data_IF_826447921438
#
_entry.id   IF_826447921438
#
_cell.length_a   1.000
_cell.length_b   1.000
_cell.length_c   1.000
_cell.angle_alpha   90.00
_cell.angle_beta   90.00
_cell.angle_gamma   90.00
#
_symmetry.space_group_name_H-M   'P 1'
#
loop_
_entity.id
_entity.type
_entity.pdbx_description
1 polymer ?
#
# COMPACT_ATOMS: atom_id res chain seq x y z
N UNK A 1 -66.82 -41.43 23.37
CA UNK A 1 -66.18 -40.48 23.91
C UNK A 1 -64.95 -40.66 22.93
N UNK A 2 -64.33 -39.17 22.69
CA UNK A 2 -62.92 -39.81 22.06
C UNK A 2 -61.97 -39.62 22.72
N UNK A 3 -60.72 -40.10 22.79
CA UNK A 3 -59.57 -39.89 23.64
C UNK A 3 -59.16 -38.72 22.70
N UNK A 4 -58.63 -37.05 24.32
CA UNK A 4 -57.97 -36.39 23.53
C UNK A 4 -55.81 -36.51 23.87
N UNK A 5 -55.55 -36.65 22.97
CA UNK A 5 -54.00 -37.04 22.73
C UNK A 5 -53.47 -35.68 23.18
N UNK A 6 -52.56 -35.23 23.82
CA UNK A 6 -51.71 -34.27 24.03
C UNK A 6 -50.30 -34.29 23.79
N UNK A 7 -50.28 -33.69 22.66
CA UNK A 7 -48.89 -33.36 21.68
C UNK A 7 -48.38 -32.63 22.87
N UNK A 8 -46.97 -33.11 23.44
CA UNK A 8 -45.69 -32.41 23.93
C UNK A 8 -45.22 -31.62 22.83
N UNK A 9 -44.80 -30.63 22.59
CA UNK A 9 -44.34 -29.70 21.89
C UNK A 9 -43.06 -29.21 22.73
N UNK A 10 -42.04 -30.39 22.26
CA UNK A 10 -40.61 -29.98 23.00
C UNK A 10 -39.80 -28.36 22.27
N UNK A 11 -40.03 -27.40 22.26
CA UNK A 11 -39.25 -26.35 22.16
C UNK A 11 -37.83 -26.67 22.18
N UNK A 12 -37.16 -27.15 21.59
CA UNK A 12 -35.33 -27.19 21.18
C UNK A 12 -34.79 -26.42 21.35
N UNK A 13 -34.86 -25.33 22.53
CA UNK A 13 -33.84 -23.53 22.04
C UNK A 13 -32.28 -24.01 21.88
N UNK A 14 -31.80 -24.05 20.71
CA UNK A 14 -30.42 -23.88 20.29
C UNK A 14 -29.46 -22.55 20.47
N UNK A 15 -28.81 -22.66 21.60
CA UNK A 15 -28.59 -21.82 21.93
C UNK A 15 -27.12 -21.83 21.51
N UNK A 16 -26.73 -21.11 20.16
CA UNK A 16 -25.89 -20.76 19.39
C UNK A 16 -25.11 -19.40 20.33
N UNK A 17 -24.12 -20.45 21.23
CA UNK A 17 -23.07 -19.45 21.50
C UNK A 17 -22.56 -18.40 20.22
N UNK A 18 -22.49 -17.50 19.86
CA UNK A 18 -21.78 -17.11 19.03
C UNK A 18 -20.67 -16.30 20.02
N UNK A 19 -19.68 -16.92 19.91
CA UNK A 19 -18.05 -16.20 20.20
C UNK A 19 -17.99 -14.81 19.22
N UNK A 20 -18.02 -13.91 19.72
CA UNK A 20 -17.91 -12.57 19.72
C UNK A 20 -16.65 -12.63 20.06
N UNK A 21 -15.61 -12.26 19.10
CA UNK A 21 -14.59 -12.24 19.40
C UNK A 21 -14.34 -10.71 19.95
N UNK A 22 -13.58 -10.53 21.02
CA UNK A 22 -13.37 -9.45 21.67
C UNK A 22 -12.71 -8.61 20.83
N UNK A 23 -13.15 -7.71 20.47
CA UNK A 23 -12.63 -5.89 19.74
C UNK A 23 -12.03 -5.17 20.97
N UNK A 24 -10.60 -5.26 20.28
CA UNK A 24 -10.21 -4.86 21.78
C UNK A 24 -9.66 -3.19 21.63
N UNK A 25 -10.00 -2.32 22.55
CA UNK A 25 -9.42 -0.90 22.43
C UNK A 25 -8.47 -0.47 23.51
N UNK A 26 -7.87 0.46 22.38
CA UNK A 26 -6.53 0.55 22.44
C UNK A 26 -6.44 2.80 22.69
N UNK A 27 -6.43 2.55 24.02
CA UNK A 27 -6.25 4.67 24.30
C UNK A 27 -5.16 5.12 23.93
N UNK A 28 -3.77 5.17 23.62
CA UNK A 28 -2.37 5.79 24.23
C UNK A 28 -2.43 7.19 24.37
N UNK A 29 -1.60 7.56 25.42
CA UNK A 29 -0.99 8.68 25.46
C UNK A 29 -0.26 9.51 24.93
N UNK A 30 -0.15 10.89 23.87
CA UNK A 30 0.53 11.43 24.11
C UNK A 30 1.88 11.41 24.63
N UNK A 31 3.31 11.18 24.19
CA UNK A 31 4.12 11.59 24.15
C UNK A 31 4.99 13.23 23.83
N UNK A 32 6.16 13.57 24.76
CA UNK A 32 6.64 14.96 24.24
C UNK A 32 7.37 14.58 22.66
N UNK A 33 7.33 15.69 21.72
CA UNK A 33 8.00 15.53 20.47
C UNK A 33 8.92 14.93 19.64
N UNK A 34 10.12 15.03 20.97
CA UNK A 34 11.37 15.01 21.00
C UNK A 34 12.00 13.63 21.77
N UNK A 35 10.62 13.20 23.00
CA UNK A 35 10.97 12.18 23.78
C UNK A 35 11.65 10.83 23.17
N UNK A 36 11.41 10.44 21.92
CA UNK A 36 11.88 9.51 21.15
C UNK A 36 12.64 9.45 20.25
N UNK A 37 13.77 8.62 20.16
CA UNK A 37 14.73 8.57 19.29
C UNK A 37 14.51 7.60 18.39
N UNK A 38 14.18 7.03 17.26
CA UNK A 38 14.19 6.15 16.10
C UNK A 38 16.30 5.61 16.44
N UNK A 39 16.22 4.63 17.24
CA UNK A 39 17.73 4.19 16.74
C UNK A 39 17.76 2.98 16.93
N UNK A 40 16.71 2.34 17.49
CA UNK A 40 16.46 0.61 17.33
C UNK A 40 16.74 0.24 18.94
N UNK A 41 16.96 0.95 19.72
CA UNK A 41 17.03 0.31 21.31
C UNK A 41 15.83 1.17 22.28
N UNK A 42 14.69 0.29 22.64
CA UNK A 42 13.95 0.47 23.44
C UNK A 42 14.95 1.14 24.87
N UNK A 43 15.05 2.63 24.90
CA UNK A 43 14.92 2.93 25.93
C UNK A 43 14.15 3.72 27.66
N UNK A 44 13.72 2.72 28.33
CA UNK A 44 12.65 2.70 29.14
C UNK A 44 11.87 4.23 29.45
N UNK A 45 12.63 4.99 29.52
CA UNK A 45 12.59 6.25 29.63
C UNK A 45 11.69 7.20 28.41
N UNK A 46 11.98 6.56 27.38
CA UNK A 46 11.70 6.98 25.63
C UNK A 46 10.26 6.20 25.94
N UNK A 47 10.41 5.24 26.21
CA UNK A 47 8.70 4.41 25.76
C UNK A 47 7.86 4.69 27.63
N UNK A 48 8.00 5.09 28.11
CA UNK A 48 7.33 5.20 29.78
C UNK A 48 5.65 5.60 29.83
N UNK A 49 5.49 6.08 28.84
CA UNK A 49 4.16 6.49 28.31
C UNK A 49 3.21 5.86 27.03
N UNK A 50 4.21 4.91 26.66
CA UNK A 50 3.37 3.70 25.83
C UNK A 50 2.27 2.87 26.42
N UNK A 51 1.49 2.26 25.51
CA UNK A 51 0.72 1.51 26.01
C UNK A 51 1.29 0.12 25.56
N UNK A 52 1.14 -0.66 25.80
CA UNK A 52 2.05 -2.62 25.99
C UNK A 52 0.39 -3.17 24.50
N UNK A 53 0.84 -3.39 23.89
CA UNK A 53 -0.05 -4.75 23.00
C UNK A 53 0.82 -6.22 22.83
N UNK A 54 0.16 -6.88 23.49
CA UNK A 54 1.21 -7.96 22.80
C UNK A 54 0.97 -8.57 21.97
N UNK A 55 2.01 -9.90 21.32
CA UNK A 55 1.58 -10.37 19.80
C UNK A 55 1.27 -11.89 20.37
N UNK A 56 -0.01 -12.81 20.42
CA UNK A 56 -0.22 -14.15 21.59
C UNK A 56 -0.35 -14.94 20.79
N UNK A 57 -0.81 -14.53 19.84
CA UNK A 57 -1.38 -15.89 18.87
C UNK A 57 -0.27 -16.41 17.60
N UNK A 58 -0.19 -17.30 17.61
CA UNK A 58 0.82 -18.22 16.45
C UNK A 58 -0.83 -18.74 15.73
N UNK A 59 -0.62 -17.90 14.53
CA UNK A 59 -1.68 -18.10 12.94
C UNK A 59 -1.35 -19.09 12.30
N UNK A 60 0.11 -19.41 11.85
CA UNK A 60 0.79 -19.96 10.93
C UNK A 60 2.24 -20.82 11.59
N UNK A 61 2.13 -22.36 11.74
CA UNK A 61 1.29 -22.99 11.09
C UNK A 61 0.11 -23.52 12.45
N UNK A 62 0.20 -22.38 13.53
CA UNK A 62 -1.01 -23.22 14.36
C UNK A 62 -2.25 -22.44 13.76
N UNK A 63 -2.90 -22.53 14.38
CA UNK A 63 -4.52 -22.14 14.12
C UNK A 63 -4.82 -21.68 15.72
N UNK A 64 -4.63 -19.73 15.38
CA UNK A 64 -4.84 -19.11 16.90
C UNK A 64 -3.76 -19.66 18.34
N UNK A 65 -2.85 -20.67 18.28
CA UNK A 65 -2.05 -21.28 19.43
C UNK A 65 -1.77 -20.05 20.09
N UNK A 66 -1.53 -20.08 21.42
CA UNK A 66 -0.45 -19.26 22.32
C UNK A 66 0.67 -19.02 21.53
N UNK A 67 1.35 -18.36 21.69
CA UNK A 67 2.73 -17.63 20.92
C UNK A 67 3.90 -18.36 21.80
N UNK A 68 4.57 -19.01 20.94
CA UNK A 68 5.95 -19.75 21.57
C UNK A 68 7.00 -18.86 22.35
N UNK A 69 7.01 -17.57 21.44
CA UNK A 69 8.19 -16.52 21.83
C UNK A 69 7.41 -15.42 22.21
N UNK A 70 7.74 -14.99 23.15
CA UNK A 70 7.08 -13.36 23.61
C UNK A 70 7.48 -12.00 22.73
N UNK A 71 6.80 -11.59 22.28
CA UNK A 71 6.74 -10.38 21.66
C UNK A 71 5.86 -9.26 22.36
N UNK A 72 6.76 -8.07 23.12
CA UNK A 72 6.32 -6.92 23.27
C UNK A 72 6.18 -6.16 22.75
N UNK A 73 4.63 -5.04 22.13
CA UNK A 73 5.27 -3.74 21.26
C UNK A 73 4.62 -2.59 21.80
N UNK A 74 4.97 -1.82 21.96
CA UNK A 74 4.98 -0.05 22.24
C UNK A 74 3.90 0.45 21.10
N UNK A 75 2.97 1.06 22.01
CA UNK A 75 2.32 2.37 21.09
C UNK A 75 2.25 3.45 22.07
N UNK A 76 2.40 4.82 21.60
CA UNK A 76 2.16 6.32 21.63
C UNK A 76 2.52 7.14 20.25
N UNK A 77 2.22 8.57 20.78
CA UNK A 77 2.36 9.66 19.28
C UNK A 77 2.32 10.68 20.09
N UNK A 78 2.44 12.10 19.26
CA UNK A 78 2.38 13.01 19.41
C UNK A 78 1.51 14.24 18.53
N UNK A 79 1.56 14.96 18.28
CA UNK A 79 0.60 15.39 17.58
C UNK A 79 0.64 15.58 16.01
N UNK A 80 1.46 15.39 15.67
CA UNK A 80 1.79 14.83 14.21
C UNK A 80 2.58 13.36 14.02
N UNK A 81 2.72 12.62 14.63
CA UNK A 81 3.79 11.38 14.29
C UNK A 81 2.94 9.99 15.52
N UNK A 82 2.80 8.90 14.94
CA UNK A 82 2.49 7.86 15.50
C UNK A 82 3.77 6.93 16.16
N UNK A 83 4.14 6.75 17.00
CA UNK A 83 5.16 5.59 17.40
C UNK A 83 4.87 4.43 17.59
N UNK A 84 5.89 3.38 17.16
CA UNK A 84 5.63 2.13 17.66
C UNK A 84 6.98 1.35 17.95
N UNK A 85 6.96 0.69 18.61
CA UNK A 85 8.16 -0.22 19.09
C UNK A 85 7.82 -1.69 19.19
N UNK A 86 9.23 -2.63 19.04
CA UNK A 86 8.74 -3.69 18.96
C UNK A 86 10.09 -4.17 19.95
N UNK A 87 9.72 -5.42 20.86
CA UNK A 87 10.70 -6.24 20.94
C UNK A 87 10.15 -7.62 20.89
N UNK A 88 11.36 -7.92 20.08
CA UNK A 88 10.87 -9.64 19.90
C UNK A 88 11.82 -10.22 20.27
N UNK A 89 11.19 -11.47 21.45
CA UNK A 89 12.49 -12.27 21.94
C UNK A 89 13.11 -13.01 21.21
N UNK A 90 13.70 -13.98 20.95
CA UNK A 90 14.03 -14.91 20.22
C UNK A 90 15.51 -14.75 20.05
N UNK A 91 16.17 -16.52 20.16
CA UNK A 91 17.58 -17.01 19.91
C UNK A 91 18.30 -15.87 18.92
N UNK A 92 19.18 -15.49 19.47
CA UNK A 92 19.66 -14.82 18.12
C UNK A 92 20.50 -14.79 17.17
N UNK A 93 21.20 -16.54 17.73
CA UNK A 93 21.75 -17.06 16.89
C UNK A 93 20.35 -17.99 15.24
N UNK A 94 19.27 -18.01 15.21
CA UNK A 94 18.45 -18.07 14.92
C UNK A 94 17.56 -16.88 14.05
N UNK A 95 17.70 -15.67 14.05
CA UNK A 95 17.32 -14.64 13.54
C UNK A 95 17.84 -14.45 12.34
N UNK A 96 16.66 -14.55 11.32
CA UNK A 96 17.32 -14.53 9.34
C UNK A 96 16.96 -13.21 9.40
N UNK A 97 18.44 -11.98 9.22
CA UNK A 97 18.13 -10.35 8.47
C UNK A 97 18.95 -10.06 7.92
N UNK A 98 19.03 -9.57 6.84
CA UNK A 98 20.07 -8.65 5.99
C UNK A 98 19.83 -7.53 5.48
N UNK A 99 20.85 -6.80 5.41
CA UNK A 99 20.62 -5.30 5.22
C UNK A 99 20.16 -5.36 3.94
N UNK A 100 18.69 -4.93 3.84
CA UNK A 100 18.08 -4.52 2.28
C UNK A 100 17.48 -3.40 1.68
N UNK A 101 17.27 -2.83 0.66
CA UNK A 101 17.06 -1.36 0.10
C UNK A 101 15.48 -1.39 0.25
N UNK A 102 14.83 -0.04 0.39
CA UNK A 102 13.80 -0.19 0.57
C UNK A 102 12.74 -0.95 -0.49
N UNK A 103 11.86 -1.92 -0.12
CA UNK A 103 10.63 -2.43 -0.82
C UNK A 103 11.54 -3.83 -2.05
N UNK A 104 12.38 -4.08 -1.32
CA UNK A 104 13.14 -5.33 -1.73
C UNK A 104 12.28 -6.60 -1.02
N UNK A 105 11.21 -7.32 -2.12
CA UNK A 105 10.91 -8.04 -1.66
C UNK A 105 11.70 -9.52 -1.28
N UNK A 106 12.90 -9.66 -1.12
CA UNK A 106 13.77 -10.38 -0.66
C UNK A 106 13.48 -10.26 0.76
N UNK A 107 12.95 -9.24 1.80
CA UNK A 107 12.83 -8.94 2.99
C UNK A 107 11.63 -10.39 3.75
N UNK A 108 10.96 -10.40 2.27
CA UNK A 108 9.76 -11.89 2.78
C UNK A 108 10.63 -13.12 3.63
N UNK A 109 12.18 -13.05 3.16
CA UNK A 109 12.36 -14.00 3.67
C UNK A 109 13.24 -13.74 5.18
N UNK A 110 13.31 -12.85 5.37
CA UNK A 110 13.90 -12.20 7.00
C UNK A 110 12.98 -12.43 7.76
N UNK A 111 13.02 -12.53 9.14
CA UNK A 111 12.20 -12.16 10.47
C UNK A 111 11.51 -10.96 10.40
N UNK A 112 10.63 -10.57 10.46
CA UNK A 112 9.83 -9.47 10.59
C UNK A 112 9.01 -8.90 11.57
N UNK A 113 8.66 -7.51 11.41
CA UNK A 113 7.96 -7.04 12.07
C UNK A 113 6.83 -6.36 10.89
N UNK A 114 6.04 -6.43 11.11
CA UNK A 114 4.64 -6.28 10.43
C UNK A 114 3.62 -4.94 11.17
N UNK A 115 3.60 -4.12 10.55
CA UNK A 115 2.12 -3.18 11.54
C UNK A 115 1.16 -2.69 10.42
N UNK A 116 -0.27 -3.21 10.80
CA UNK A 116 -1.08 -2.94 9.50
C UNK A 116 -2.03 -2.28 9.86
N UNK A 117 -2.53 -1.13 9.55
CA UNK A 117 -3.74 -0.22 9.51
C UNK A 117 -5.02 0.03 8.75
N UNK A 118 -6.27 0.07 9.37
CA UNK A 118 -7.29 0.75 8.86
C UNK A 118 -7.52 1.24 9.04
N UNK A 119 -7.24 2.42 8.73
CA UNK A 119 -7.28 4.50 8.86
C UNK A 119 -8.78 4.69 8.87
N UNK A 120 -9.81 4.37 8.22
CA UNK A 120 -10.70 4.50 7.86
C UNK A 120 -11.42 3.54 8.80
N UNK A 121 -11.62 2.22 9.68
CA UNK A 121 -12.38 1.55 10.17
C UNK A 121 -13.09 0.59 9.55
N UNK A 122 -13.05 0.58 8.36
CA UNK A 122 -14.37 -0.22 7.31
C UNK A 122 -13.99 -1.13 6.37
N UNK A 123 -12.96 -1.95 7.00
CA UNK A 123 -12.39 -3.36 6.39
C UNK A 123 -12.10 -3.04 4.96
N UNK A 124 -11.82 -2.39 4.65
CA UNK A 124 -11.73 -2.40 2.97
C UNK A 124 -9.85 -2.37 2.19
N UNK A 125 -9.36 -1.36 3.41
CA UNK A 125 -7.86 -1.10 3.15
C UNK A 125 -7.16 -0.98 4.07
N UNK A 126 -5.80 -1.67 3.72
CA UNK A 126 -4.90 -2.05 5.08
C UNK A 126 -3.60 -1.32 4.27
N UNK A 127 -3.13 -0.58 5.38
CA UNK A 127 -2.20 0.04 4.81
C UNK A 127 -0.58 -1.09 5.90
N UNK A 128 0.22 -1.69 5.18
CA UNK A 128 1.60 -2.22 5.57
C UNK A 128 2.20 -1.51 6.07
N UNK A 129 3.34 -1.65 7.03
CA UNK A 129 4.48 -0.71 6.97
C UNK A 129 5.41 -2.19 7.92
N UNK A 130 6.52 -2.41 7.34
CA UNK A 130 7.14 -3.38 7.50
C UNK A 130 8.54 -3.23 8.02
N UNK A 131 9.20 -3.84 9.15
CA UNK A 131 10.71 -4.01 9.23
C UNK A 131 11.42 -4.99 9.46
N UNK A 132 12.46 -5.31 9.10
CA UNK A 132 13.09 -6.39 9.44
C UNK A 132 14.35 -6.09 10.68
N UNK A 133 14.82 -6.81 11.63
CA UNK A 133 15.80 -6.42 12.29
C UNK A 133 17.37 -5.84 11.99
N UNK A 134 17.42 -5.18 10.59
CA UNK A 134 17.97 -4.04 10.99
C UNK A 134 17.88 -3.16 10.37
N UNK A 135 16.29 -2.62 10.38
CA UNK A 135 15.61 -1.73 10.09
C UNK A 135 15.57 -1.30 8.83
N UNK A 136 15.69 -2.61 8.12
CA UNK A 136 15.15 -2.19 6.57
C UNK A 136 13.43 -2.48 6.13
N UNK A 137 13.26 -1.40 5.16
CA UNK A 137 11.47 -0.90 4.88
C UNK A 137 10.86 -1.73 4.00
N UNK A 138 9.63 -1.89 4.28
CA UNK A 138 8.91 -2.66 3.18
C UNK A 138 7.35 -1.94 3.88
N UNK A 139 6.99 -1.43 2.48
CA UNK A 139 5.44 -0.93 2.49
C UNK A 139 4.44 -1.43 1.50
N UNK A 140 2.91 -1.61 1.79
CA UNK A 140 2.56 -2.23 0.65
C UNK A 140 0.88 -1.52 1.01
N UNK A 141 0.08 -1.62 0.54
CA UNK A 141 -1.83 -1.82 0.72
C UNK A 141 -2.07 -2.71 0.35
N UNK A 142 -2.78 -3.42 1.34
CA UNK A 142 -3.48 -4.82 1.35
C UNK A 142 -5.31 -3.77 1.08
N UNK A 143 -5.72 -4.75 -0.04
CA UNK A 143 -7.32 -4.71 -0.11
C UNK A 143 -7.96 -5.85 0.04
N UNK A 144 -9.43 -6.04 -0.22
CA UNK A 144 -9.99 -7.26 -0.27
C UNK A 144 -10.03 -7.71 -1.93
N UNK A 145 -9.27 -8.74 -2.19
CA UNK A 145 -9.11 -8.93 -3.92
C UNK A 145 -9.25 -10.54 -3.81
N UNK A 146 -9.81 -11.36 -5.26
CA UNK A 146 -9.54 -12.55 -4.90
C UNK A 146 -8.58 -13.64 -5.20
N UNK A 147 -7.49 -12.90 -5.39
CA UNK A 147 -6.43 -13.47 -5.20
C UNK A 147 -5.07 -12.85 -4.30
N UNK A 148 -4.06 -13.67 -3.96
CA UNK A 148 -2.90 -13.30 -3.24
C UNK A 148 -2.48 -12.06 -3.83
N UNK A 149 -2.36 -12.45 -5.41
CA UNK A 149 -1.48 -11.83 -6.17
C UNK A 149 -1.72 -9.82 -6.36
N UNK A 150 -3.04 -10.18 -6.55
CA UNK A 150 -4.34 -8.73 -6.68
C UNK A 150 -4.26 -7.87 -5.14
N UNK A 151 -3.93 -9.10 -4.08
CA UNK A 151 -4.32 -8.11 -2.67
C UNK A 151 -3.34 -7.51 -2.31
N UNK A 152 -1.99 -7.33 -2.57
CA UNK A 152 -1.39 -6.92 -1.91
C UNK A 152 -0.56 -5.95 -2.96
N UNK A 153 -0.52 -4.44 -2.99
CA UNK A 153 -0.11 -3.47 -3.81
C UNK A 153 0.99 -3.14 -3.61
N UNK A 154 2.35 -3.63 -3.77
CA UNK A 154 3.77 -3.03 -2.81
C UNK A 154 4.11 -1.79 -3.81
N UNK A 155 3.58 -1.28 -4.63
CA UNK A 155 3.31 -0.01 -5.46
C UNK A 155 3.56 1.04 -4.76
N UNK A 156 2.53 0.97 -3.59
CA UNK A 156 1.92 2.44 -2.84
C UNK A 156 3.40 2.24 -1.36
N UNK A 157 3.68 3.98 -1.73
CA UNK A 157 5.02 4.46 -0.72
C UNK A 157 4.19 5.34 -0.08
N UNK A 158 4.90 4.35 1.59
CA UNK A 158 4.64 6.01 2.52
C UNK A 158 5.98 6.09 2.85
N UNK A 159 5.54 7.32 3.39
CA UNK A 159 6.95 8.42 4.52
C UNK A 159 6.33 7.77 5.58
N UNK A 160 7.96 7.31 6.32
CA UNK A 160 8.26 6.51 7.91
C UNK A 160 9.28 6.31 8.28
N UNK A 161 10.04 6.19 9.36
CA UNK A 161 11.53 6.07 9.69
C UNK A 161 11.07 4.76 10.50
N UNK A 162 12.30 3.95 10.66
CA UNK A 162 12.70 2.86 11.60
C UNK A 162 13.99 2.38 11.54
N UNK A 163 13.89 2.07 12.82
CA UNK A 163 15.41 1.12 13.43
C UNK A 163 15.49 -0.21 13.38
N UNK A 164 16.62 -0.68 13.51
CA UNK A 164 16.36 -2.18 14.01
C UNK A 164 17.62 -2.45 14.63
N UNK A 165 17.37 -3.31 15.83
CA UNK A 165 18.79 -3.56 16.33
C UNK A 165 18.73 -5.40 17.04
N UNK A 166 19.90 -5.89 16.97
CA UNK A 166 20.03 -7.26 17.56
C UNK A 166 20.42 -7.35 18.60
N UNK A 167 19.47 -7.15 19.65
CA UNK A 167 20.27 -7.11 21.24
C UNK A 167 20.15 -8.87 21.78
N UNK A 168 20.46 -8.93 22.78
CA UNK A 168 21.23 -10.21 23.44
C UNK A 168 19.89 -11.01 23.69
N UNK A 169 18.75 -11.09 23.81
CA UNK A 169 17.59 -12.34 23.91
C UNK A 169 16.62 -11.96 22.67
N UNK A 170 17.24 -11.30 21.92
CA UNK A 170 16.14 -11.35 20.20
C UNK A 170 16.35 -9.79 19.73
N UNK A 171 15.99 -9.14 19.08
CA UNK A 171 15.89 -7.85 18.50
C UNK A 171 14.53 -6.99 19.00
N UNK A 172 14.70 -5.72 18.54
CA UNK A 172 14.41 -4.27 18.86
C UNK A 172 14.29 -3.65 17.37
N UNK A 173 12.88 -3.38 17.09
CA UNK A 173 12.71 -2.73 15.58
C UNK A 173 11.51 -1.45 16.49
N UNK A 174 11.71 0.13 16.10
CA UNK A 174 10.70 1.05 16.28
C UNK A 174 10.40 1.63 14.83
N UNK A 175 9.59 2.11 14.82
CA UNK A 175 8.74 3.10 14.17
C UNK A 175 8.47 4.33 14.41
N UNK A 176 8.57 5.42 13.33
CA UNK A 176 7.92 6.78 13.30
C UNK A 176 7.31 7.34 12.09
N UNK A 177 6.23 7.29 12.23
CA UNK A 177 5.16 7.24 11.24
C UNK A 177 4.12 8.97 10.89
N UNK A 178 4.70 9.55 9.88
CA UNK A 178 3.78 10.91 10.19
C UNK A 178 2.38 10.64 9.71
N UNK A 179 1.60 11.10 10.73
CA UNK A 179 0.21 10.74 9.98
C UNK A 179 -0.23 11.80 8.57
N UNK A 180 0.76 12.56 7.97
CA UNK A 180 0.72 13.20 6.92
C UNK A 180 0.99 11.93 5.81
N UNK A 181 1.67 10.74 6.10
CA UNK A 181 1.66 9.92 5.69
C UNK A 181 0.41 8.99 5.08
N UNK A 182 -0.62 9.31 5.80
CA UNK A 182 -1.25 8.07 5.75
C UNK A 182 -2.74 8.54 5.53
N UNK A 183 -3.84 8.26 4.70
CA UNK A 183 -4.96 8.58 4.34
C UNK A 183 -5.71 8.21 4.99
N UNK A 184 -6.58 9.21 5.93
CA UNK A 184 -7.63 9.16 7.13
C UNK A 184 -8.60 10.11 6.71
N UNK A 185 -9.82 9.75 7.87
CA UNK A 185 -11.02 10.75 7.55
C UNK A 185 -10.74 12.13 8.46
N UNK A 186 -11.39 12.93 7.80
CA UNK A 186 -11.70 14.06 8.46
C UNK A 186 -11.72 14.25 9.94
N UNK A 187 -11.08 15.11 10.80
CA UNK A 187 -11.13 14.91 12.26
C UNK A 187 -9.99 15.27 12.91
N UNK A 188 -10.12 15.43 13.87
CA UNK A 188 -8.57 15.65 14.98
C UNK A 188 -8.48 14.59 16.05
N UNK A 189 -9.83 13.72 16.10
CA UNK A 189 -10.07 12.64 16.61
C UNK A 189 -10.12 11.27 15.86
N UNK A 190 -9.35 10.50 16.12
CA UNK A 190 -9.56 9.32 15.37
C UNK A 190 -9.75 7.83 15.96
N UNK A 191 -10.19 7.01 15.44
CA UNK A 191 -10.57 5.61 15.51
C UNK A 191 -10.20 5.02 14.35
N UNK A 192 -8.95 4.00 14.24
CA UNK A 192 -8.08 3.39 13.49
C UNK A 192 -8.32 1.63 14.06
N UNK A 193 -8.56 0.93 12.76
CA UNK A 193 -8.51 -0.41 13.23
C UNK A 193 -6.56 -0.85 12.98
N UNK A 194 -6.47 -1.44 13.88
CA UNK A 194 -5.29 -1.89 13.79
C UNK A 194 -4.94 -3.67 13.97
N UNK A 195 -3.46 -3.94 13.28
CA UNK A 195 -3.06 -5.13 13.65
C UNK A 195 -1.43 -5.44 14.08
N UNK A 196 -0.82 -6.09 14.98
CA UNK A 196 0.55 -6.36 14.58
C UNK A 196 0.98 -7.63 14.07
N UNK A 197 2.16 -7.83 13.78
CA UNK A 197 2.70 -9.23 13.04
C UNK A 197 3.97 -9.53 13.27
N UNK A 198 3.53 -10.90 13.75
CA UNK A 198 5.66 -11.29 13.38
C UNK A 198 5.38 -12.20 12.69
N UNK A 199 6.64 -12.56 11.93
CA UNK A 199 7.53 -13.60 11.15
C UNK A 199 8.54 -13.74 11.73
N UNK A 200 8.72 -14.97 11.97
CA UNK A 200 10.21 -15.64 12.17
C UNK A 200 10.34 -17.49 11.99
N UNK A 201 11.42 -17.33 11.96
CA UNK A 201 12.03 -18.84 11.65
C UNK A 201 12.41 -19.66 12.87
N UNK A 202 11.34 -20.69 13.03
CA UNK A 202 11.98 -21.78 13.81
C UNK A 202 12.04 -23.60 13.50
N UNK A 203 13.24 -23.75 13.83
CA UNK A 203 13.41 -25.41 13.62
C UNK A 203 13.26 -25.58 11.40
N UNK A 204 13.84 -24.13 10.73
CA UNK A 204 13.20 -24.02 9.35
C UNK A 204 11.70 -23.84 8.68
N UNK A 205 10.97 -23.94 9.64
CA UNK A 205 9.72 -23.65 9.61
C UNK A 205 8.89 -21.92 9.58
N UNK A 206 8.32 -21.85 9.28
CA UNK A 206 7.80 -20.22 9.11
C UNK A 206 7.02 -20.32 10.27
N UNK A 207 6.82 -19.08 11.10
CA UNK A 207 6.21 -18.67 12.24
C UNK A 207 5.31 -17.68 11.73
N UNK A 208 4.26 -17.63 12.31
CA UNK A 208 3.29 -15.82 12.00
C UNK A 208 2.27 -15.84 13.60
N UNK A 209 3.12 -14.52 14.09
CA UNK A 209 2.31 -14.71 15.38
C UNK A 209 1.37 -13.46 15.08
N UNK A 210 0.01 -13.29 15.72
CA UNK A 210 -0.50 -11.85 15.58
C UNK A 210 -0.89 -11.50 17.06
N UNK A 211 -1.08 -10.12 17.14
CA UNK A 211 -2.16 -9.44 17.87
C UNK A 211 -3.19 -9.72 18.12
N UNK A 212 -3.81 -10.27 17.23
CA UNK A 212 -5.28 -10.63 17.26
C UNK A 212 -5.44 -12.30 16.66
N UNK A 213 -6.50 -12.86 16.64
CA UNK A 213 -7.13 -13.69 16.71
C UNK A 213 -7.35 -13.86 14.46
N UNK A 214 -7.00 -14.73 13.93
CA UNK A 214 -7.34 -14.88 12.57
C UNK A 214 -8.15 -16.25 11.85
N UNK A 215 -9.02 -15.86 11.64
CA UNK A 215 -10.09 -16.88 10.75
C UNK A 215 -9.44 -16.91 9.23
N UNK A 216 -8.67 -18.23 8.76
CA UNK A 216 -8.57 -19.07 7.48
C UNK A 216 -9.68 -18.88 6.54
N UNK A 217 -10.60 -18.57 7.09
CA UNK A 217 -12.17 -19.29 6.28
C UNK A 217 -12.29 -18.29 6.32
N UNK A 218 -12.34 -17.24 6.65
CA UNK A 218 -13.12 -15.73 6.43
C UNK A 218 -12.14 -15.53 4.85
N UNK A 219 -12.66 -15.02 3.64
CA UNK A 219 -12.79 -14.65 2.58
C UNK A 219 -11.95 -13.60 2.65
N UNK A 220 -12.45 -12.42 3.40
CA UNK A 220 -12.39 -10.89 4.13
C UNK A 220 -11.14 -10.84 4.89
N UNK A 221 -9.95 -11.03 4.23
CA UNK A 221 -8.35 -11.09 5.03
C UNK A 221 -8.00 -9.74 5.76
N UNK A 222 -8.93 -8.63 4.98
CA UNK A 222 -8.05 -7.46 5.51
C UNK A 222 -9.37 -6.76 6.45
N UNK A 223 -10.81 -7.38 6.45
CA UNK A 223 -11.87 -7.14 7.16
C UNK A 223 -11.36 -7.28 8.55
N UNK A 224 -10.31 -8.57 8.96
CA UNK A 224 -9.42 -8.91 10.31
C UNK A 224 -8.67 -8.03 11.12
N UNK A 225 -8.60 -7.06 10.23
CA UNK A 225 -7.94 -6.11 11.18
C UNK A 225 -9.25 -5.23 12.16
N UNK A 226 -9.30 -5.01 13.50
CA UNK A 226 -10.34 -4.98 14.16
C UNK A 226 -10.10 -4.23 15.67
N UNK A 227 -8.88 -4.83 16.02
CA UNK A 227 -8.47 -3.67 17.27
C UNK A 227 -8.60 -2.38 17.31
N UNK A 228 -8.79 -1.45 18.27
CA UNK A 228 -9.08 -0.26 17.74
C UNK A 228 -8.24 0.37 18.60
N UNK A 229 -7.41 1.49 17.80
CA UNK A 229 -6.47 2.52 18.18
C UNK A 229 -7.25 3.85 17.75
N UNK A 230 -7.20 4.49 19.25
CA UNK A 230 -7.77 6.03 19.44
C UNK A 230 -6.36 6.97 19.76
N UNK A 231 -7.11 8.05 18.64
CA UNK A 231 -5.83 8.74 18.55
C UNK A 231 -7.07 10.19 19.01
N UNK A 232 -6.32 10.90 19.95
CA UNK A 232 -7.12 12.36 20.02
C UNK A 232 -6.35 13.43 19.79
N UNK A 233 -6.51 14.54 19.18
CA UNK A 233 -6.08 15.67 19.15
C UNK A 233 -5.01 15.84 18.44
N UNK A 234 -4.93 15.07 17.18
CA UNK A 234 -3.98 14.96 15.94
C UNK A 234 -3.85 16.27 15.22
N UNK A 235 -2.83 16.67 14.63
CA UNK A 235 -2.49 17.98 13.99
C UNK A 235 -1.94 17.07 12.65
N UNK A 236 -2.69 17.59 11.31
CA UNK A 236 -2.12 17.27 10.34
C UNK A 236 -1.90 18.36 9.49
N UNK A 237 -0.65 18.72 9.37
CA UNK A 237 0.10 19.77 8.25
C UNK A 237 -0.10 19.14 7.08
N UNK A 238 -0.31 20.18 6.02
CA UNK A 238 -0.86 19.96 4.75
C UNK A 238 0.79 20.20 4.00
N UNK A 239 0.10 19.78 2.88
CA UNK A 239 1.95 19.02 2.71
C UNK A 239 2.08 19.62 1.16
N UNK A 240 2.81 20.24 0.72
CA UNK A 240 3.22 20.91 -0.32
C UNK A 240 4.39 20.75 -0.53
N UNK A 241 4.62 19.54 -1.56
CA UNK A 241 5.88 19.52 -2.01
C UNK A 241 6.33 19.58 -3.71
N UNK A 242 7.85 20.35 -3.50
CA UNK A 242 7.90 20.68 -4.83
C UNK A 242 8.97 19.76 -5.16
N UNK A 243 9.36 18.81 -6.50
CA UNK A 243 9.97 18.23 -7.10
C UNK A 243 10.89 18.28 -8.03
N UNK A 244 11.52 19.38 -8.11
CA UNK A 244 12.57 19.60 -9.54
C UNK A 244 13.18 18.53 -9.77
N UNK A 245 13.74 18.34 -10.83
CA UNK A 245 14.59 17.23 -11.55
C UNK A 245 15.54 18.24 -13.15
N UNK A 246 16.66 17.87 -13.20
CA UNK A 246 17.39 18.05 -14.33
C UNK A 246 18.04 16.56 -14.41
N UNK A 247 17.52 16.53 -15.75
CA UNK A 247 18.47 15.15 -16.53
C UNK A 247 18.94 15.23 -17.97
N UNK A 248 20.08 14.79 -18.22
CA UNK A 248 21.01 14.38 -19.57
C UNK A 248 20.81 13.49 -19.52
N UNK A 249 20.84 13.02 -21.67
CA UNK A 249 21.23 11.58 -21.82
C UNK A 249 21.96 11.84 -23.17
N UNK A 250 22.84 10.85 -23.62
CA UNK A 250 23.69 10.52 -24.66
C UNK A 250 23.41 9.46 -25.14
N UNK A 251 22.48 9.30 -26.28
CA UNK A 251 22.81 8.22 -27.29
C UNK A 251 23.85 7.51 -28.05
N UNK A 252 24.38 6.57 -27.79
CA UNK A 252 24.89 6.13 -28.85
C UNK A 252 24.57 5.04 -29.59
N UNK A 253 24.96 5.08 -31.05
CA UNK A 253 24.95 3.66 -31.60
C UNK A 253 25.73 3.24 -32.69
N UNK A 254 25.98 1.77 -33.16
CA UNK A 254 26.74 1.14 -33.72
C UNK A 254 26.45 0.79 -34.81
N UNK A 255 26.63 1.27 -36.03
CA UNK A 255 26.05 0.40 -37.46
C UNK A 255 26.45 -1.07 -37.88
N UNK A 256 27.58 -1.08 -36.68
CA UNK A 256 27.88 -2.69 -37.21
C UNK A 256 28.90 -3.00 -35.72
N UNK A 257 28.72 -4.11 -35.37
CA UNK A 257 29.73 -4.79 -34.52
C UNK A 257 30.85 -4.44 -34.74
N UNK A 258 31.67 -4.27 -36.02
CA UNK A 258 32.81 -3.50 -35.44
C UNK A 258 32.62 -2.37 -36.04
N UNK A 259 32.15 -1.34 -35.66
CA UNK A 259 32.64 0.39 -35.83
C UNK A 259 32.46 0.36 -34.56
N UNK A 260 32.98 1.96 -34.80
CA UNK A 260 33.24 2.84 -33.31
C UNK A 260 32.12 3.00 -33.01
N UNK A 261 31.22 3.44 -31.57
CA UNK A 261 30.26 3.78 -31.50
C UNK A 261 30.08 5.51 -31.26
N UNK A 262 29.42 5.69 -32.34
CA UNK A 262 29.02 7.12 -32.51
C UNK A 262 27.67 7.75 -31.49
N UNK A 263 27.63 8.91 -31.02
CA UNK A 263 27.43 9.48 -30.00
C UNK A 263 26.30 10.38 -31.02
N UNK A 264 25.13 10.48 -30.27
CA UNK A 264 24.43 11.82 -30.69
C UNK A 264 24.59 12.97 -29.92
N UNK A 265 23.90 14.30 -29.85
CA UNK A 265 24.37 14.82 -29.10
C UNK A 265 23.68 15.12 -27.79
N UNK A 266 24.16 15.30 -27.37
CA UNK A 266 23.75 15.87 -25.47
C UNK A 266 22.19 16.52 -25.17
N UNK A 267 21.41 15.63 -24.63
CA UNK A 267 20.02 15.94 -24.53
C UNK A 267 19.70 16.42 -23.12
N UNK A 268 19.52 18.01 -22.84
CA UNK A 268 19.00 17.75 -21.46
C UNK A 268 17.63 17.74 -21.61
N UNK A 269 17.30 17.62 -20.40
CA UNK A 269 15.86 17.45 -19.73
C UNK A 269 15.86 17.96 -18.35
N UNK A 270 14.62 19.18 -17.98
CA UNK A 270 14.33 19.18 -16.72
C UNK A 270 12.53 18.86 -17.08
N UNK A 271 12.09 19.32 -15.18
CA UNK A 271 10.98 19.10 -15.32
C UNK A 271 10.57 19.42 -13.68
N UNK A 272 9.54 19.26 -13.37
CA UNK A 272 9.30 20.02 -11.89
C UNK A 272 7.92 19.08 -11.47
N UNK A 273 7.78 18.33 -10.52
CA UNK A 273 6.69 17.43 -9.96
C UNK A 273 6.07 18.78 -8.62
N UNK A 274 4.29 18.73 -8.48
CA UNK A 274 4.16 19.51 -7.51
C UNK A 274 3.33 18.77 -6.86
N UNK A 275 2.96 18.71 -5.69
CA UNK A 275 2.18 17.26 -4.66
C UNK A 275 1.51 18.32 -3.82
N UNK A 276 0.09 18.63 -3.73
CA UNK A 276 -0.55 19.93 -2.85
C UNK A 276 -1.73 18.59 -2.31
N UNK A 277 -1.67 18.98 -0.82
CA UNK A 277 -2.94 18.24 0.19
C UNK A 277 -3.82 19.40 0.71
N UNK A 278 -4.77 19.67 -0.49
CA UNK A 278 -6.17 20.47 -0.53
C UNK A 278 -6.76 20.55 0.59
N UNK A 279 -7.03 18.96 1.34
CA UNK A 279 -7.42 18.89 2.04
C UNK A 279 -6.68 17.82 2.81
N UNK A 280 -7.22 17.12 3.95
CA UNK A 280 -6.94 15.37 4.42
C UNK A 280 -7.34 14.37 3.76
N UNK A 281 -8.50 14.47 2.93
CA UNK A 281 -9.15 13.69 2.07
C UNK A 281 -8.85 13.82 0.32
N UNK A 282 -8.27 14.72 0.03
CA UNK A 282 -7.99 15.18 -1.39
C UNK A 282 -5.82 15.46 -1.96
N UNK A 283 -6.00 14.70 -2.58
CA UNK A 283 -4.10 15.87 -2.70
C UNK A 283 -4.56 16.03 -4.45
N UNK A 284 -3.73 17.26 -5.01
CA UNK A 284 -3.30 17.32 -6.40
C UNK A 284 -2.28 17.21 -6.45
N UNK A 285 -1.89 16.70 -7.73
CA UNK A 285 -0.38 16.06 -8.13
C UNK A 285 -0.32 16.87 -9.51
N UNK A 286 0.40 17.44 -9.76
CA UNK A 286 0.89 17.93 -11.24
C UNK A 286 1.94 17.46 -11.70
N UNK A 287 2.32 17.39 -12.87
CA UNK A 287 3.78 17.09 -13.38
C UNK A 287 4.18 17.53 -14.77
N UNK A 288 5.18 18.56 -14.87
CA UNK A 288 5.84 19.23 -15.96
C UNK A 288 7.01 18.20 -16.37
N UNK A 289 6.90 17.53 -18.04
CA UNK A 289 7.67 17.15 -18.66
C UNK A 289 8.22 15.97 -17.58
N UNK A 290 7.86 15.01 -16.87
CA UNK A 290 8.37 14.17 -16.12
C UNK A 290 9.33 13.51 -16.70
N UNK A 291 10.38 12.74 -16.15
CA UNK A 291 11.55 11.99 -16.57
C UNK A 291 11.40 10.58 -15.92
N UNK A 292 11.08 9.59 -16.99
CA UNK A 292 10.48 8.27 -16.59
C UNK A 292 11.70 7.48 -16.86
N UNK A 293 12.88 7.74 -17.26
CA UNK A 293 14.16 7.78 -18.05
C UNK A 293 14.27 5.90 -17.32
N UNK A 294 14.56 6.04 -15.90
CA UNK A 294 15.38 5.47 -14.83
C UNK A 294 14.54 4.02 -14.75
N UNK A 295 13.01 4.46 -14.71
CA UNK A 295 11.82 3.44 -14.53
C UNK A 295 11.70 2.29 -15.53
N UNK A 296 11.49 2.93 -16.67
CA UNK A 296 11.78 1.97 -17.66
C UNK A 296 12.83 1.25 -18.18
N UNK A 297 14.19 1.34 -17.55
CA UNK A 297 15.28 1.04 -17.73
C UNK A 297 15.36 -0.73 -16.84
N UNK A 298 14.49 -0.61 -15.95
CA UNK A 298 14.72 -1.96 -14.81
C UNK A 298 13.90 -2.83 -15.51
N UNK A 299 13.15 -2.71 -16.89
CA UNK A 299 12.49 -3.94 -17.62
C UNK A 299 13.18 -4.20 -18.44
N UNK A 300 13.03 -5.83 -18.69
CA UNK A 300 13.71 -5.94 -19.59
C UNK A 300 12.97 -6.48 -20.49
N UNK A 301 12.37 -5.84 -21.60
CA UNK A 301 11.99 -6.61 -22.62
C UNK A 301 12.02 -7.99 -23.20
N UNK A 302 11.14 -8.43 -22.65
CA UNK A 302 11.34 -9.58 -23.57
C UNK A 302 10.36 -10.15 -24.87
N UNK A 303 10.49 -9.68 -25.82
CA UNK A 303 10.05 -10.03 -27.38
C UNK A 303 9.68 -11.04 -27.02
N UNK A 304 8.34 -11.24 -26.69
CA UNK A 304 7.38 -13.11 -26.70
C UNK A 304 6.33 -12.60 -28.35
N UNK A 305 6.29 -13.19 -28.92
CA UNK A 305 5.50 -13.83 -29.86
C UNK A 305 4.51 -14.19 -29.24
N UNK A 306 3.54 -13.29 -28.46
CA UNK A 306 2.39 -13.03 -27.95
C UNK A 306 1.46 -12.74 -28.46
N UNK A 307 0.42 -13.28 -29.39
CA UNK A 307 -1.30 -12.93 -29.40
C UNK A 307 -1.80 -11.46 -28.59
N UNK A 308 -1.68 -11.47 -27.47
CA UNK A 308 -1.98 -10.59 -26.36
C UNK A 308 -1.13 -9.87 -25.74
N UNK A 309 -1.86 -8.24 -25.75
CA UNK A 309 -0.97 -7.04 -25.26
C UNK A 309 -0.28 -7.29 -24.01
N UNK A 310 1.04 -7.07 -23.92
CA UNK A 310 1.69 -7.27 -22.56
C UNK A 310 1.57 -5.90 -21.72
N UNK A 311 0.55 -5.95 -20.90
CA UNK A 311 0.59 -5.42 -19.77
C UNK A 311 1.79 -5.35 -18.69
N UNK A 312 2.86 -4.21 -18.53
CA UNK A 312 3.88 -4.30 -17.67
C UNK A 312 2.98 -3.36 -16.29
N UNK A 313 3.58 -3.80 -15.43
CA UNK A 313 3.31 -2.97 -13.69
C UNK A 313 3.48 -1.48 -13.95
N UNK A 314 2.57 -0.93 -13.40
CA UNK A 314 2.89 0.78 -13.53
C UNK A 314 4.23 1.11 -12.47
N UNK A 315 5.46 1.50 -12.74
CA UNK A 315 6.33 1.67 -11.52
C UNK A 315 6.79 3.44 -11.34
N UNK A 316 5.93 4.41 -12.39
CA UNK A 316 6.17 5.72 -12.31
C UNK A 316 5.36 6.32 -10.99
N UNK A 317 6.13 6.68 -10.42
CA UNK A 317 5.32 7.49 -9.13
C UNK A 317 4.13 8.19 -9.11
N UNK A 318 3.92 8.91 -10.23
CA UNK A 318 2.46 10.15 -10.37
C UNK A 318 1.81 9.13 -11.09
N UNK A 319 1.90 8.25 -12.05
CA UNK A 319 0.93 7.28 -12.54
C UNK A 319 0.40 5.92 -10.97
N UNK A 320 1.42 5.58 -9.80
CA UNK A 320 1.58 4.33 -8.89
C UNK A 320 0.47 5.31 -8.34
N UNK A 321 0.02 6.18 -7.53
CA UNK A 321 -0.69 6.37 -6.55
C UNK A 321 -2.05 6.66 -7.16
N UNK A 322 -3.10 6.61 -6.30
CA UNK A 322 -4.25 5.78 -6.83
C UNK A 322 -4.91 4.63 -8.05
N UNK A 323 -4.17 4.36 -8.06
CA UNK A 323 -4.44 2.63 -9.28
C UNK A 323 -5.56 1.67 -8.91
N UNK A 324 -5.25 1.60 -7.33
CA UNK A 324 -6.87 1.28 -6.34
C UNK A 324 -8.14 1.48 -7.10
N UNK A 325 -8.00 2.99 -7.33
CA UNK A 325 -9.29 3.29 -7.67
C UNK A 325 -9.76 2.83 -9.31
N UNK A 326 -8.45 3.36 -10.29
CA UNK A 326 -8.93 2.80 -11.34
C UNK A 326 -8.92 1.57 -11.85
N UNK A 327 -7.43 0.96 -11.74
CA UNK A 327 -7.38 -0.54 -12.28
C UNK A 327 -8.80 -1.93 -11.77
N UNK A 328 -9.57 -1.60 -10.86
CA UNK A 328 -10.73 -2.32 -10.95
C UNK A 328 -11.60 -2.46 -12.08
N UNK A 329 -11.33 -1.99 -13.12
CA UNK A 329 -12.24 -2.17 -14.62
C UNK A 329 -11.99 -2.89 -15.54
N UNK A 330 -10.92 -4.39 -15.35
CA UNK A 330 -10.51 -5.03 -16.62
C UNK A 330 -9.79 -4.63 -17.40
N UNK A 331 -8.96 -3.82 -17.31
CA UNK A 331 -8.05 -2.73 -18.26
C UNK A 331 -9.10 -1.53 -19.32
N UNK A 332 -9.59 -1.25 -18.20
CA UNK A 332 -10.61 0.29 -18.89
C UNK A 332 -9.86 1.22 -18.69
N UNK A 333 -8.34 1.25 -18.40
CA UNK A 333 -7.62 2.08 -18.11
C UNK A 333 -5.77 1.51 -17.77
N UNK A 334 -5.22 2.23 -18.72
CA UNK A 334 -3.86 1.74 -19.19
C UNK A 334 -2.85 2.22 -19.01
N UNK A 335 -2.50 2.82 -17.46
CA UNK A 335 -1.46 4.23 -17.50
C UNK A 335 -0.46 4.27 -18.42
N UNK A 336 0.09 3.21 -18.53
CA UNK A 336 1.67 3.09 -19.60
C UNK A 336 1.42 3.20 -21.03
N UNK A 337 -0.18 3.86 -21.44
CA UNK A 337 -0.64 4.13 -22.73
C UNK A 337 -0.51 5.38 -22.49
N UNK A 338 -0.10 6.43 -21.33
CA UNK A 338 0.38 7.75 -21.46
C UNK A 338 2.21 7.73 -20.99
N UNK A 339 2.03 8.04 -22.09
CA UNK A 339 4.19 7.50 -22.85
C UNK A 339 5.13 8.28 -21.99
N UNK A 340 4.93 9.69 -22.99
CA UNK A 340 5.17 10.94 -22.87
C UNK A 340 4.95 12.16 -22.47
N UNK A 341 4.60 12.28 -21.26
CA UNK A 341 3.39 13.48 -21.18
C UNK A 341 4.59 14.70 -20.78
N UNK A 342 3.61 15.47 -21.51
CA UNK A 342 4.36 17.26 -21.21
C UNK A 342 3.91 17.56 -19.90
N UNK A 343 2.51 17.72 -19.78
CA UNK A 343 1.92 18.21 -18.78
C UNK A 343 0.63 17.10 -18.03
N UNK A 344 0.88 16.66 -16.60
CA UNK A 344 -0.53 15.73 -16.20
C UNK A 344 -0.77 16.52 -15.12
N UNK A 345 -1.82 16.25 -14.67
CA UNK A 345 -2.81 16.90 -13.43
C UNK A 345 -3.36 15.50 -13.17
N UNK A 346 -3.16 15.31 -11.90
CA UNK A 346 -4.12 14.36 -10.99
C UNK A 346 -4.65 14.63 -10.04
N UNK A 347 -6.39 14.68 -9.66
CA UNK A 347 -6.62 14.51 -8.41
C UNK A 347 -7.04 13.62 -7.80
N UNK A 348 -6.78 12.92 -6.59
CA UNK A 348 -7.32 12.00 -5.29
C UNK A 348 -8.33 12.46 -4.59
N UNK A 349 -9.42 11.78 -3.99
CA UNK A 349 -9.87 12.40 -3.38
C UNK A 349 -11.00 11.10 -2.07
N UNK A 350 -10.41 10.73 -1.51
CA UNK A 350 -10.89 9.38 -0.60
C UNK A 350 -11.21 9.94 0.69
N UNK A 351 -13.04 10.09 0.61
CA UNK A 351 -13.73 9.97 1.98
C UNK A 351 -14.26 8.58 2.34
N UNK A 352 -14.90 9.07 3.68
CA UNK A 352 -15.71 7.75 4.23
C UNK A 352 -16.34 6.89 3.48
N UNK A 353 -17.23 7.30 2.39
CA UNK A 353 -18.24 6.79 1.57
C UNK A 353 -17.87 6.83 -0.05
N UNK A 354 -16.78 7.49 -0.59
CA UNK A 354 -16.91 8.17 -1.84
C UNK A 354 -15.11 8.27 -2.10
N UNK A 355 -15.25 7.77 -3.32
CA UNK A 355 -13.53 8.22 -3.72
C UNK A 355 -13.54 8.70 -5.17
N UNK A 356 -12.93 9.79 -5.44
CA UNK A 356 -12.74 10.10 -6.76
C UNK A 356 -11.52 9.81 -7.29
N UNK A 357 -11.06 9.86 -8.32
CA UNK A 357 -9.76 9.48 -9.38
C UNK A 357 -9.86 10.72 -10.72
N UNK A 358 -8.96 11.42 -10.57
CA UNK A 358 -9.47 12.41 -11.74
C UNK A 358 -8.09 12.55 -11.95
N UNK A 359 -7.57 12.24 -13.70
CA UNK A 359 -6.29 12.26 -14.27
C UNK A 359 -6.56 13.10 -15.99
N UNK A 360 -5.59 14.46 -16.00
CA UNK A 360 -5.89 14.78 -17.81
C UNK A 360 -4.43 14.64 -17.68
N UNK A 361 -3.94 14.54 -18.80
CA UNK A 361 -2.30 14.56 -19.51
C UNK A 361 -2.42 15.16 -20.99
N UNK A 362 -1.80 15.57 -21.57
CA UNK A 362 -1.32 16.17 -22.48
C UNK A 362 0.48 15.56 -22.70
N UNK A 363 -0.23 14.10 -23.88
CA UNK A 363 0.82 13.03 -24.08
C UNK A 363 1.69 13.53 -25.98
N UNK A 364 3.23 13.65 -25.69
CA UNK A 364 3.44 13.64 -26.97
C UNK A 364 3.58 12.48 -27.95
N UNK A 365 3.46 11.25 -27.36
CA UNK A 365 3.45 10.37 -28.02
C UNK A 365 3.00 8.98 -27.65
N UNK A 366 1.71 9.25 -27.77
CA UNK A 366 0.74 7.90 -27.49
C UNK A 366 0.88 7.06 -28.23
N UNK A 367 1.75 6.03 -27.85
CA UNK A 367 1.01 4.57 -28.67
C UNK A 367 -0.15 4.19 -28.67
N UNK A 368 -0.58 3.27 -30.08
CA UNK A 368 -1.58 2.74 -29.75
C UNK A 368 -1.62 1.16 -30.59
N UNK A 369 -2.26 0.64 -30.18
CA UNK A 369 -2.76 -0.63 -30.85
C UNK A 369 -3.41 -0.91 -31.84
N UNK A 370 -3.13 -1.36 -32.84
CA UNK A 370 -4.35 -1.90 -33.91
C UNK A 370 -4.40 -3.67 -33.62
N UNK A 371 -5.58 -4.13 -33.69
CA UNK A 371 -5.48 -5.50 -33.94
C UNK A 371 -5.89 -5.91 -35.52
N UNK A 372 -4.59 -6.95 -35.61
CA UNK A 372 -4.40 -7.44 -37.08
C UNK A 372 -5.26 -8.97 -37.01
N UNK A 373 -5.36 -9.88 -37.69
CA UNK A 373 -5.68 -10.73 -37.90
C UNK A 373 -4.81 -12.07 -37.22
N UNK A 374 -3.89 -11.84 -37.45
CA UNK A 374 -2.66 -13.29 -36.69
C UNK A 374 -2.18 -12.23 -35.81
N UNK A 375 -2.11 -10.80 -35.05
CA UNK A 375 -0.91 -10.29 -34.76
C UNK A 375 -1.71 -9.01 -34.19
N UNK A 376 -1.42 -8.15 -33.12
CA UNK A 376 -1.43 -7.20 -32.83
C UNK A 376 -0.27 -6.16 -32.93
N UNK A 377 -0.60 -4.58 -33.85
CA UNK A 377 0.49 -4.00 -34.33
C UNK A 377 0.43 -2.52 -33.36
N UNK A 378 1.80 -2.41 -32.94
CA UNK A 378 1.94 -0.85 -32.32
C UNK A 378 2.17 0.03 -32.86
N UNK A 379 1.62 1.47 -33.09
CA UNK A 379 1.01 2.29 -33.94
C UNK A 379 1.66 3.32 -32.76
N UNK A 380 2.49 4.39 -33.38
CA UNK A 380 2.67 5.58 -32.39
C UNK A 380 1.75 7.04 -33.12
N UNK A 381 1.11 7.34 -32.39
CA UNK A 381 0.23 8.18 -32.71
C UNK A 381 1.24 10.09 -32.49
N UNK A 382 0.63 10.82 -32.72
CA UNK A 382 1.16 12.18 -32.43
C UNK A 382 0.77 12.47 -31.07
N UNK A 383 0.84 14.03 -30.66
CA UNK A 383 0.40 14.28 -29.41
C UNK A 383 -1.10 14.04 -29.49
N UNK A 384 -1.67 14.00 -27.94
CA UNK A 384 -2.99 13.89 -27.78
C UNK A 384 -3.22 14.52 -26.30
N UNK A 385 -4.60 14.29 -26.12
CA UNK A 385 -5.27 14.83 -24.59
C UNK A 385 -5.64 13.66 -24.19
N UNK A 386 -5.66 13.47 -22.76
CA UNK A 386 -6.24 12.25 -22.00
C UNK A 386 -7.15 12.60 -20.77
N UNK A 387 -7.67 12.10 -20.88
CA UNK A 387 -8.56 12.41 -19.40
C UNK A 387 -9.01 10.75 -18.97
N UNK A 388 -9.59 10.49 -17.73
CA UNK A 388 -9.76 9.76 -17.11
C UNK A 388 -10.34 10.20 -15.79
N UNK A 389 -11.72 9.84 -15.72
CA UNK A 389 -12.57 10.30 -14.17
C UNK A 389 -13.38 8.90 -13.56
N UNK A 390 -12.92 8.76 -12.45
CA UNK A 390 -13.59 7.62 -11.54
C UNK A 390 -14.55 8.21 -10.31
N UNK A 391 -15.26 7.82 -10.16
CA UNK A 391 -15.94 7.74 -8.98
C UNK A 391 -16.18 6.67 -8.36
N UNK A 392 -16.33 6.59 -7.02
CA UNK A 392 -16.81 4.93 -6.51
C UNK A 392 -18.01 5.54 -5.35
N UNK A 393 -18.79 5.30 -5.41
CA UNK A 393 -19.61 5.50 -3.97
C UNK A 393 -19.96 4.17 -3.00
N UNK A 394 -20.20 3.76 -1.67
CA UNK A 394 -20.11 3.23 -0.63
C UNK A 394 -22.24 3.52 -0.40
N UNK A 395 -22.46 2.47 -0.83
CA UNK A 395 -24.21 2.17 -0.33
C UNK A 395 -23.91 1.54 0.86
N UNK A 396 -23.90 0.38 1.33
CA UNK A 396 -23.19 0.05 2.48
C UNK A 396 -22.13 -1.26 2.42
N UNK A 397 -22.17 -1.72 3.22
CA UNK A 397 -20.57 -3.01 3.21
C UNK A 397 -20.94 -3.52 2.25
N UNK A 398 -21.66 -3.73 1.68
CA UNK A 398 -21.52 -5.05 0.42
C UNK A 398 -21.96 -4.45 -0.87
N UNK A 399 -22.25 -3.18 -0.67
CA UNK A 399 -22.93 -2.89 -2.37
C UNK A 399 -21.87 -1.34 -2.33
N UNK A 400 -21.58 -1.25 -3.72
CA UNK A 400 -20.81 0.04 -4.35
C UNK A 400 -21.34 0.21 -5.97
N UNK A 401 -21.18 1.40 -5.98
CA UNK A 401 -22.05 2.01 -7.04
C UNK A 401 -20.63 2.63 -7.57
N UNK A 402 -20.44 2.89 -9.06
CA UNK A 402 -19.13 4.03 -9.80
C UNK A 402 -19.55 3.93 -10.86
N UNK A 403 -18.94 5.37 -11.54
CA UNK A 403 -18.67 5.36 -12.72
C UNK A 403 -16.99 5.54 -13.63
N UNK A 404 -16.96 4.80 -14.54
CA UNK A 404 -15.36 4.93 -14.80
C UNK A 404 -15.70 5.78 -16.23
N UNK A 405 -14.72 6.78 -16.77
CA UNK A 405 -14.76 7.38 -18.40
C UNK A 405 -13.35 7.57 -18.49
N UNK A 406 -13.16 7.11 -19.72
CA UNK A 406 -11.76 7.43 -20.34
C UNK A 406 -12.07 8.31 -21.89
N UNK A 407 -11.05 9.39 -21.67
CA UNK A 407 -11.24 9.83 -23.36
C UNK A 407 -9.59 10.48 -23.50
N UNK A 408 -9.54 9.51 -24.90
CA UNK A 408 -8.20 10.27 -25.54
C UNK A 408 -8.41 10.93 -26.75
N UNK A 409 -8.11 11.91 -27.14
CA UNK A 409 -8.03 12.58 -28.48
C UNK A 409 -6.80 13.31 -28.77
N UNK A 410 -6.39 12.68 -30.18
CA UNK A 410 -5.45 12.96 -30.84
C UNK A 410 -5.60 14.26 -31.67
N UNK A 411 -4.51 15.10 -31.94
CA UNK A 411 -4.34 16.05 -32.44
C UNK A 411 -4.79 16.06 -33.78
N UNK A 412 -3.72 15.19 -34.61
CA UNK A 412 -3.93 14.73 -35.76
C UNK A 412 -5.26 13.95 -36.57
N UNK A 413 -6.54 14.06 -35.72
CA UNK A 413 -7.72 13.32 -35.55
C UNK A 413 -7.56 11.93 -35.23
N UNK A 414 -8.78 11.86 -34.52
CA UNK A 414 -8.90 10.57 -33.74
C UNK A 414 -9.24 10.56 -32.38
N UNK A 415 -10.07 9.81 -32.52
CA UNK A 415 -10.54 9.61 -30.57
C UNK A 415 -10.69 8.25 -30.17
N UNK A 416 -11.00 8.37 -28.90
CA UNK A 416 -11.25 7.05 -28.23
C UNK A 416 -12.21 7.25 -26.82
N UNK A 417 -13.21 7.00 -26.89
CA UNK A 417 -14.12 7.09 -25.31
C UNK A 417 -14.57 6.01 -24.99
N UNK A 418 -14.78 5.97 -23.78
CA UNK A 418 -14.92 4.82 -23.21
C UNK A 418 -16.07 5.23 -21.64
N UNK A 419 -17.29 4.78 -21.97
CA UNK A 419 -18.10 5.53 -20.62
C UNK A 419 -18.76 4.09 -19.34
#
# INVERSE_FOLDING_TARGET
>A
MPRKTKLFRFLLLFFTTTSSLAQERFEPQKTALNQITIDGILSPEEWKDAILVDIDFEVNPGNNLPAKVKTSSYITYTDTHLFIAFHAFHNTKNIRASVRSRDDFGMLNDDLIIVRFDTYADGRNNYLLASNPFGSQFDARAINALTDEDRYDGSFNLDFETAGTIVEDGYQVEFKIPFSSLPFPNGTDQLWHFNFFRKYYLDGNEIELRSQPFDRNDPCQVCQTTDQLVLKDITIEKRVELLPYIAGSLSGARPNRNASLNYDKFKPNAGLGLNIDLNKNSTLEVTLNPDFSQVEADVTQIDVNSSYALEYPERRPFFNRGTDIVNFTDGAFYSRSINNPLISTKLLSQAKKSRIYFLTALDQNSPYQIAGEDRSYYGQGGQSYVNVFRYQHLVNKNMRLGMVTTNRYYTDGGYGNLF
#
